data_IF_843888951053
#
_entry.id   IF_843888951053
#
_cell.length_a   1.000
_cell.length_b   1.000
_cell.length_c   1.000
_cell.angle_alpha   90.00
_cell.angle_beta   90.00
_cell.angle_gamma   90.00
#
_symmetry.space_group_name_H-M   'P 1'
#
loop_
_entity.id
_entity.type
_entity.pdbx_description
1 polymer ?
#
# COMPACT_ATOMS: atom_id res chain seq x y z
N UNK A 1 13.15 -0.88 5.91
CA UNK A 1 12.85 -0.12 6.59
C UNK A 1 13.36 -0.36 8.30
N UNK A 2 13.57 0.62 9.38
CA UNK A 2 13.89 1.10 10.39
C UNK A 2 13.30 0.74 11.23
N UNK A 3 13.35 0.83 12.41
CA UNK A 3 12.66 0.20 13.52
C UNK A 3 12.29 1.13 14.01
N UNK A 4 12.58 2.93 13.62
CA UNK A 4 11.75 3.94 14.02
C UNK A 4 10.58 4.06 13.14
N UNK A 5 10.15 3.08 12.33
CA UNK A 5 8.84 3.14 11.56
C UNK A 5 7.99 2.50 12.14
N UNK A 6 6.38 3.10 12.34
CA UNK A 6 5.62 2.50 13.74
C UNK A 6 4.18 3.21 12.75
N UNK A 7 3.75 3.76 11.62
CA UNK A 7 3.05 4.30 11.01
C UNK A 7 3.25 4.45 9.71
N UNK A 8 2.26 3.95 8.53
CA UNK A 8 2.14 4.34 7.42
C UNK A 8 0.81 4.61 7.15
N UNK A 9 1.04 5.41 5.98
CA UNK A 9 -0.33 6.57 5.47
C UNK A 9 -0.14 5.85 4.06
N UNK A 10 -1.07 5.51 3.30
CA UNK A 10 -1.53 5.49 1.82
C UNK A 10 -2.40 6.16 0.98
N UNK A 11 -1.99 7.07 0.15
CA UNK A 11 -2.92 7.64 -0.48
C UNK A 11 -2.82 7.31 -2.12
N UNK A 12 -4.14 6.42 -2.18
CA UNK A 12 -4.05 5.82 -3.65
C UNK A 12 -5.31 5.74 -4.19
N UNK A 13 -5.93 6.67 -5.11
CA UNK A 13 -7.37 6.65 -6.05
C UNK A 13 -7.85 5.55 -6.18
N UNK A 14 -7.04 4.39 -6.79
CA UNK A 14 -7.29 3.41 -7.12
C UNK A 14 -7.56 2.01 -6.32
N UNK A 15 -7.28 2.23 -5.01
CA UNK A 15 -7.69 0.81 -4.84
C UNK A 15 -9.49 0.22 -4.44
N UNK A 16 -9.63 -0.15 -5.65
CA UNK A 16 -11.17 -0.49 -6.32
C UNK A 16 -11.49 -1.58 -5.77
N UNK A 17 -11.17 -2.51 -7.00
CA UNK A 17 -11.43 -3.45 -8.08
C UNK A 17 -10.39 -4.91 -6.71
N UNK A 18 -11.02 -5.59 -7.27
CA UNK A 18 -10.50 -7.11 -6.35
C UNK A 18 -8.61 -6.91 -6.53
N UNK A 19 -8.36 -7.07 -8.21
CA UNK A 19 -6.81 -7.44 -8.19
C UNK A 19 -6.37 -5.70 -7.46
N UNK A 20 -6.32 -4.82 -7.45
CA UNK A 20 -5.89 -3.41 -6.54
C UNK A 20 -5.92 -3.43 -5.22
N UNK A 21 -7.07 -4.75 -4.51
CA UNK A 21 -7.05 -4.59 -3.10
C UNK A 21 -6.15 -5.73 -3.33
N UNK A 22 -5.83 -6.56 -3.70
CA UNK A 22 -4.78 -7.80 -3.59
C UNK A 22 -3.54 -7.22 -3.58
N UNK A 23 -3.18 -6.19 -4.29
CA UNK A 23 -1.64 -4.96 -4.52
C UNK A 23 -1.63 -4.42 -3.30
N UNK A 24 -2.75 -4.27 -2.61
CA UNK A 24 -2.25 -3.67 -1.11
C UNK A 24 -2.27 -4.53 -0.05
N UNK A 25 -3.02 -6.14 -0.30
CA UNK A 25 -2.76 -7.23 0.74
C UNK A 25 -1.66 -7.18 0.80
N UNK A 26 -1.04 -7.46 -0.45
CA UNK A 26 0.59 -8.14 -0.69
C UNK A 26 1.86 -6.71 0.23
N UNK A 27 1.35 -4.95 -0.51
CA UNK A 27 2.03 -3.67 0.07
C UNK A 27 1.72 -4.31 1.96
N UNK A 28 0.59 -4.54 2.63
CA UNK A 28 0.71 -4.61 3.72
C UNK A 28 1.55 -5.82 4.26
N UNK A 29 1.63 -6.89 3.46
CA UNK A 29 2.09 -8.27 3.98
C UNK A 29 3.99 -7.85 3.81
N UNK A 30 4.51 -7.38 2.87
CA UNK A 30 5.55 -6.43 2.97
C UNK A 30 5.94 -5.81 4.41
N UNK A 31 5.36 -4.52 4.60
CA UNK A 31 5.32 -3.76 5.44
C UNK A 31 4.95 -4.53 7.33
N UNK A 32 4.64 -5.39 7.25
CA UNK A 32 4.33 -6.36 8.62
C UNK A 32 5.68 -6.99 8.18
N UNK A 33 6.13 -7.76 7.49
CA UNK A 33 7.20 -8.33 7.08
C UNK A 33 8.64 -7.79 8.09
N UNK A 34 8.48 -6.30 7.01
CA UNK A 34 9.81 -5.88 7.56
C UNK A 34 10.37 -4.42 8.15
N UNK A 35 8.86 -4.14 8.67
CA UNK A 35 8.54 -3.18 9.90
C UNK A 35 7.96 -3.55 11.36
N UNK A 36 9.19 -4.16 12.17
CA UNK A 36 9.68 -4.47 13.12
C UNK A 36 8.33 -3.74 14.04
N UNK A 37 8.53 -2.97 14.20
CA UNK A 37 7.33 -1.21 15.01
C UNK A 37 6.40 -0.95 14.39
N UNK A 38 5.86 -2.23 13.44
CA UNK A 38 4.71 -1.21 12.54
C UNK A 38 3.30 -1.70 13.85
N UNK A 39 2.66 -0.23 13.70
CA UNK A 39 1.71 -0.38 14.69
C UNK A 39 0.10 0.00 14.01
N UNK A 40 0.51 0.94 13.09
CA UNK A 40 -1.04 1.10 12.36
C UNK A 40 -0.52 1.65 10.42
N UNK A 41 -1.30 0.98 9.76
CA UNK A 41 -1.98 0.88 8.20
C UNK A 41 -3.23 2.45 7.85
N UNK A 42 -2.54 3.11 7.54
CA UNK A 42 -3.87 4.33 7.19
C UNK A 42 -4.00 3.93 5.43
N UNK A 43 -5.29 3.85 4.94
CA UNK A 43 -5.24 3.53 3.68
C UNK A 43 -6.57 4.60 3.77
N UNK A 44 -6.09 5.47 2.67
CA UNK A 44 -6.77 6.33 2.11
C UNK A 44 -7.24 6.69 0.77
N UNK A 45 -8.52 6.32 0.04
CA UNK A 45 -8.79 5.61 -1.23
C UNK A 45 -10.10 6.19 -1.47
N UNK A 46 -10.75 6.32 -2.60
CA UNK A 46 -11.91 6.87 -3.25
C UNK A 46 -12.89 5.88 -2.72
N UNK A 47 -14.58 6.23 -2.30
CA UNK A 47 -15.89 5.50 -2.36
C UNK A 47 -16.53 4.88 -2.94
N UNK A 48 -15.76 4.18 -3.81
CA UNK A 48 -16.30 3.52 -4.91
C UNK A 48 -15.82 1.95 -4.41
N UNK A 49 -15.36 1.71 -3.47
CA UNK A 49 -14.86 0.43 -2.65
C UNK A 49 -16.29 0.41 -1.64
N UNK A 50 -16.57 -0.84 -1.49
CA UNK A 50 -16.93 -1.27 -0.32
C UNK A 50 -16.00 -1.68 0.74
N UNK A 51 -16.22 -0.91 1.85
CA UNK A 51 -14.95 -1.11 3.11
C UNK A 51 -15.33 -2.36 4.05
N UNK A 52 -15.95 -3.42 3.47
CA UNK A 52 -16.65 -4.72 3.86
C UNK A 52 -15.72 -5.07 3.36
N UNK A 53 -14.86 -5.32 2.03
CA UNK A 53 -13.83 -5.88 1.40
C UNK A 53 -12.67 -5.67 2.05
N UNK A 54 -12.44 -4.44 3.22
CA UNK A 54 -11.11 -4.82 4.08
C UNK A 54 -11.23 -5.46 5.32
N UNK A 55 -12.62 -6.10 5.71
CA UNK A 55 -12.45 -6.48 7.15
C UNK A 55 -11.63 -7.89 7.28
N UNK A 56 -11.65 -8.44 6.35
CA UNK A 56 -10.79 -9.93 6.55
C UNK A 56 -8.90 -9.46 6.50
N UNK A 57 -8.64 -8.27 5.93
CA UNK A 57 -7.40 -7.64 5.98
C UNK A 57 -7.05 -7.23 7.24
N UNK A 58 -8.13 -6.67 7.76
CA UNK A 58 -8.12 -5.89 8.93
C UNK A 58 -7.84 -7.03 10.05
N UNK A 59 -9.04 -8.14 10.23
CA UNK A 59 -8.83 -9.05 11.10
C UNK A 59 -7.24 -9.35 11.01
N UNK A 60 -6.86 -9.77 9.94
CA UNK A 60 -5.32 -10.80 9.81
C UNK A 60 -4.64 -9.53 10.39
N UNK A 61 -4.57 -8.29 10.15
CA UNK A 61 -3.82 -7.35 10.82
C UNK A 61 -3.75 -7.32 12.24
N UNK A 62 -4.99 -7.31 12.48
CA UNK A 62 -4.84 -7.08 14.32
C UNK A 62 -4.88 -7.86 14.83
N UNK A 63 -4.80 -9.44 14.46
CA UNK A 63 -3.66 -10.43 15.22
C UNK A 63 -2.29 -10.77 15.28
N UNK A 64 -1.88 -9.33 14.42
CA UNK A 64 -0.06 -8.94 14.61
C UNK A 64 0.00 -7.71 15.22
N UNK A 65 -1.13 -7.36 15.73
CA UNK A 65 -1.13 -6.04 16.69
C UNK A 65 -0.74 -4.84 15.48
N UNK A 66 -1.28 -4.78 14.07
CA UNK A 66 -1.63 -3.76 13.76
C UNK A 66 -3.13 -3.30 13.48
N UNK A 67 -3.22 -2.29 13.20
CA UNK A 67 -4.39 -1.76 12.98
C UNK A 67 -4.41 -1.27 12.06
N UNK A 68 -5.51 -1.37 11.22
CA UNK A 68 -5.91 -0.69 9.94
C UNK A 68 -7.53 -0.13 10.00
N UNK A 69 -6.86 1.10 9.48
CA UNK A 69 -7.74 2.38 9.54
C UNK A 69 -8.03 2.92 7.87
N UNK A 70 -9.15 2.37 6.87
CA UNK A 70 -9.44 2.94 5.65
C UNK A 70 -10.18 3.79 5.74
N UNK A 71 -10.04 5.23 4.87
CA UNK A 71 -10.58 6.75 4.74
C UNK A 71 -11.17 6.82 4.12
N UNK A 72 -12.32 7.51 3.27
CA UNK A 72 -12.59 8.03 2.02
C UNK A 72 -12.41 9.22 1.62
N UNK A 73 -12.07 9.37 0.73
CA UNK A 73 -12.12 10.69 0.16
C UNK A 73 -12.62 10.83 -1.85
N UNK A 74 -13.63 11.81 -1.72
CA UNK A 74 -14.12 11.62 -2.83
C UNK A 74 -13.19 12.15 -4.61
N UNK A 75 -12.70 13.07 -3.62
CA UNK A 75 -11.88 13.99 -4.74
C UNK A 75 -10.83 13.65 -4.48
N UNK A 76 -10.00 12.91 -4.53
CA UNK A 76 -8.13 12.53 -5.11
C UNK A 76 -7.89 11.81 -6.23
N UNK A 77 -6.87 12.47 -6.68
CA UNK A 77 -5.71 11.96 -7.34
C UNK A 77 -4.10 11.49 -7.23
N UNK A 78 -4.06 11.61 -5.94
CA UNK A 78 -2.56 11.37 -5.16
C UNK A 78 -2.19 9.78 -5.20
N UNK A 79 -1.02 9.87 -5.10
CA UNK A 79 -0.64 8.14 -4.99
C UNK A 79 0.55 8.51 -4.12
N UNK A 80 0.80 8.72 -3.45
CA UNK A 80 1.51 8.84 -1.90
C UNK A 80 1.38 8.00 -1.26
N UNK A 81 3.03 7.34 -0.78
CA UNK A 81 2.91 6.38 0.66
C UNK A 81 3.87 7.15 1.51
N UNK A 82 3.51 7.61 2.82
CA UNK A 82 3.88 8.85 3.78
C UNK A 82 4.32 7.60 5.07
N UNK A 83 5.56 7.46 5.10
CA UNK A 83 6.41 6.40 6.50
C UNK A 83 6.51 8.11 7.25
N UNK A 84 5.91 7.24 8.22
CA UNK A 84 6.58 8.42 9.76
C UNK A 84 7.80 8.18 10.36
N UNK A 85 8.99 7.40 9.43
CA UNK A 85 10.19 7.78 9.54
C UNK A 85 10.98 8.62 8.85
N UNK A 86 9.93 10.04 8.07
CA UNK A 86 10.23 10.80 7.09
C UNK A 86 10.40 10.35 5.72
N UNK A 87 9.93 9.01 5.31
CA UNK A 87 10.14 8.74 3.56
C UNK A 87 9.07 9.16 3.57
N UNK A 88 8.57 9.53 1.57
CA UNK A 88 7.66 9.68 1.56
C UNK A 88 8.18 8.95 -0.13
N UNK A 89 6.89 8.26 -0.17
CA UNK A 89 7.15 7.37 -1.79
C UNK A 89 6.15 7.79 -2.78
N UNK A 90 6.08 8.37 -4.00
CA UNK A 90 4.85 8.59 -4.95
C UNK A 90 5.60 7.76 -6.08
N UNK A 91 4.54 7.03 -6.67
CA UNK A 91 4.28 5.94 -7.53
C UNK A 91 3.63 6.77 -8.68
N UNK A 92 4.26 6.99 -9.87
CA UNK A 92 3.02 7.45 -10.95
C UNK A 92 2.14 6.57 -11.08
N UNK A 93 1.70 5.12 -10.87
CA UNK A 93 0.40 4.15 -10.67
C UNK A 93 -0.12 4.15 -9.71
N UNK A 94 0.84 4.29 -8.53
CA UNK A 94 0.28 3.99 -6.74
C UNK A 94 0.48 2.40 -6.97
N UNK A 95 -0.15 1.73 -6.20
CA UNK A 95 0.55 -0.07 -5.85
C UNK A 95 -0.16 -0.87 -7.46
N UNK A 96 -1.07 -0.24 -8.50
CA UNK A 96 -1.41 -0.46 -10.19
C UNK A 96 -0.65 -0.53 -10.69
N UNK A 97 0.79 -0.63 -10.59
CA UNK A 97 1.57 -0.93 -11.73
C UNK A 97 2.19 -1.94 -12.10
N UNK A 98 1.26 -3.55 -11.84
CA UNK A 98 1.87 -4.76 -12.31
C UNK A 98 0.61 -4.93 -13.51
N UNK A 99 1.14 -5.78 -14.52
CA UNK A 99 0.84 -5.87 -15.46
C UNK A 99 -0.16 -7.38 -15.37
N UNK A 100 -1.23 -7.78 -16.00
CA UNK A 100 -2.01 -8.67 -15.86
C UNK A 100 -1.32 -10.06 -16.24
N UNK A 101 -1.31 -11.10 -15.81
CA UNK A 101 -0.60 -12.75 -16.21
C UNK A 101 -1.23 -13.03 -17.97
N UNK A 102 -0.08 -13.50 -18.74
CA UNK A 102 -1.31 -13.84 -19.93
C UNK A 102 -2.15 -15.15 -19.74
N UNK A 103 -1.35 -16.31 -18.89
CA UNK A 103 -1.55 -17.19 -18.15
C UNK A 103 -1.89 -17.81 -16.76
N UNK A 104 -2.78 -18.42 -16.16
CA UNK A 104 -3.10 -18.32 -14.84
C UNK A 104 -1.79 -19.55 -14.58
N UNK A 105 -1.12 -20.14 -14.78
CA UNK A 105 0.14 -21.02 -14.30
C UNK A 105 1.68 -20.56 -14.92
N UNK A 106 1.72 -19.28 -15.50
CA UNK A 106 2.75 -18.45 -16.42
C UNK A 106 3.79 -18.29 -14.41
N UNK A 107 5.02 -18.11 -14.51
CA UNK A 107 5.97 -17.43 -14.08
C UNK A 107 5.57 -16.30 -13.56
N UNK A 108 5.68 -15.75 -12.12
CA UNK A 108 4.72 -14.16 -11.59
C UNK A 108 3.41 -14.46 -11.44
N UNK A 109 3.21 -15.30 -11.74
CA UNK A 109 1.36 -15.40 -11.05
C UNK A 109 1.06 -15.34 -9.46
N UNK A 110 2.59 -15.53 -8.30
CA UNK A 110 2.19 -15.90 -7.44
C UNK A 110 3.32 -14.70 -7.06
N UNK A 111 4.69 -15.05 -7.17
CA UNK A 111 5.84 -14.47 -7.09
C UNK A 111 5.72 -12.94 -7.87
N UNK A 112 5.74 -11.52 -7.27
CA UNK A 112 5.35 -10.50 -7.97
C UNK A 112 6.99 -9.82 -8.37
N UNK A 113 7.87 -10.39 -7.61
CA UNK A 113 9.39 -9.86 -8.50
C UNK A 113 9.41 -10.84 -9.16
N UNK A 114 8.89 -11.79 -10.25
CA UNK A 114 8.78 -12.29 -11.32
C UNK A 114 7.97 -11.96 -12.30
N UNK A 115 6.96 -10.46 -11.48
CA UNK A 115 5.48 -10.07 -12.42
C UNK A 115 5.74 -8.91 -13.74
N UNK A 116 5.83 -8.97 -14.79
CA UNK A 116 5.84 -7.81 -15.40
C UNK A 116 5.57 -6.44 -15.31
N UNK A 117 5.97 -5.47 -15.42
CA UNK A 117 5.50 -4.13 -14.57
C UNK A 117 5.19 -3.06 -15.66
N UNK A 118 3.91 -2.18 -15.52
CA UNK A 118 3.36 -1.30 -16.74
C UNK A 118 5.12 -0.15 -16.47
N UNK A 119 4.94 0.46 -17.49
CA UNK A 119 5.91 2.10 -17.11
C UNK A 119 5.32 2.92 -16.61
N UNK A 120 5.96 3.28 -15.34
CA UNK A 120 5.99 4.09 -14.13
C UNK A 120 6.89 4.46 -13.66
N UNK A 121 7.19 6.13 -12.70
CA UNK A 121 8.00 6.51 -12.34
C UNK A 121 7.53 6.00 -11.14
N UNK A 122 8.84 6.11 -10.12
CA UNK A 122 9.17 5.96 -8.25
C UNK A 122 9.92 7.02 -7.85
N UNK A 123 9.13 7.99 -7.28
CA UNK A 123 9.91 9.37 -6.46
C UNK A 123 9.98 9.23 -5.21
N UNK A 124 11.17 9.30 -4.61
CA UNK A 124 11.70 8.48 -3.34
C UNK A 124 11.99 10.01 -2.47
N UNK A 125 11.26 10.79 -1.54
CA UNK A 125 12.13 12.15 -0.96
C UNK A 125 12.01 11.35 0.66
N UNK A 126 12.86 11.99 1.11
CA UNK A 126 13.08 11.94 2.47
C UNK A 126 12.97 13.92 2.84
N UNK A 127 11.74 13.89 4.21
CA UNK A 127 11.67 14.68 4.29
C UNK A 127 12.41 15.65 5.76
N UNK A 128 13.12 16.43 6.10
CA UNK A 128 14.14 17.20 6.55
C UNK A 128 12.70 17.19 7.97
N UNK A 129 13.19 16.92 9.55
CA UNK A 129 12.41 17.05 10.34
C UNK A 129 12.30 18.51 10.91
N UNK A 130 11.19 19.59 10.52
CA UNK A 130 10.83 20.49 10.65
C UNK A 130 11.83 21.22 12.72
N UNK A 131 13.11 21.85 12.24
CA UNK A 131 13.71 22.03 13.66
C UNK A 131 12.71 23.68 13.99
N UNK A 132 12.01 23.46 15.00
CA UNK A 132 11.24 24.94 15.37
C UNK A 132 12.34 25.28 15.98
#
# INVERSE_FOLDING_TARGET
MDDRLTSVVIEDAYIRVHHQILNFVRFCEILVQKAKNLKRITLITKDDVDERAFNGLRGSLAERGVDLLVNFKSQMHDREIVFNNDWIIKIGRGLDYFKPIDDKYALGACDYSMRRCRETTVDIYKVKPRIN
#
